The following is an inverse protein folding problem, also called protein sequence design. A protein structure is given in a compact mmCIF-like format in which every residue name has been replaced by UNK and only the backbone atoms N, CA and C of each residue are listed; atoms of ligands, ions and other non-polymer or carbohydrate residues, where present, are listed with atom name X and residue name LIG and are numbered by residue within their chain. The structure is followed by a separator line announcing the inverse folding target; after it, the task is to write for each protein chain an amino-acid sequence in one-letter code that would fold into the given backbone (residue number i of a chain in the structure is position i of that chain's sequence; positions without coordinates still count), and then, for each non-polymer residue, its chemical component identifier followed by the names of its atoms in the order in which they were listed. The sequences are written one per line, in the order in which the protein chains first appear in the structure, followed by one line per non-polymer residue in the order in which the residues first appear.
data_IF_720932493546
#
_entry.id   IF_720932493546
#
_cell.length_a   1.000
_cell.length_b   1.000
_cell.length_c   1.000
_cell.angle_alpha   90.00
_cell.angle_beta   90.00
_cell.angle_gamma   90.00
#
_symmetry.space_group_name_H-M   'P 1'
#
loop_
_entity.id
_entity.type
_entity.pdbx_description
1 polymer ?
#
# COMPACT_ATOMS: atom_id res chain seq x y z
N UNK A 1 27.88 12.38 -8.58
CA UNK A 1 27.66 11.87 -8.14
C UNK A 1 26.66 11.48 -7.39
N UNK A 2 26.45 12.33 -7.08
CA UNK A 2 26.20 12.26 -6.26
C UNK A 2 24.84 12.07 -5.60
N UNK A 3 24.52 11.14 -5.79
CA UNK A 3 23.98 10.88 -5.62
C UNK A 3 24.02 10.17 -4.64
N UNK A 4 24.67 9.78 -4.00
CA UNK A 4 24.90 8.61 -3.39
C UNK A 4 24.14 9.31 -1.58
N UNK A 5 24.44 10.33 -1.75
CA UNK A 5 23.40 10.76 -0.88
C UNK A 5 22.02 10.45 -0.41
N UNK A 6 21.61 10.12 -1.55
CA UNK A 6 20.10 10.15 -1.29
C UNK A 6 19.89 8.51 -0.81
N UNK A 7 20.57 7.70 -0.70
CA UNK A 7 19.73 6.62 0.22
C UNK A 7 19.70 7.14 1.56
N UNK A 8 20.32 7.79 2.57
CA UNK A 8 20.18 8.73 3.37
C UNK A 8 18.63 8.94 4.03
N UNK A 9 18.00 9.49 2.85
CA UNK A 9 17.00 9.68 3.00
C UNK A 9 15.76 8.54 2.59
N UNK A 10 14.64 9.13 3.40
CA UNK A 10 13.77 8.20 3.01
C UNK A 10 13.11 8.21 1.32
N UNK A 11 11.92 7.36 1.07
CA UNK A 11 12.27 7.65 -0.31
C UNK A 11 11.36 8.95 -0.85
N UNK A 12 11.59 8.95 -2.06
CA UNK A 12 11.97 10.75 -2.60
C UNK A 12 11.32 10.34 -4.36
N UNK A 13 10.42 9.54 -4.21
CA UNK A 13 9.74 9.64 -5.60
C UNK A 13 7.94 10.36 -4.94
N UNK A 14 7.53 10.87 -6.60
CA UNK A 14 6.00 11.36 -6.49
C UNK A 14 5.10 10.31 -5.33
N UNK A 15 4.05 10.94 -4.89
CA UNK A 15 3.64 10.50 -3.73
C UNK A 15 2.51 10.66 -4.71
N UNK A 16 1.60 9.41 -5.22
CA UNK A 16 0.61 9.08 -5.65
C UNK A 16 -0.78 8.70 -4.56
N UNK A 17 -1.51 9.24 -4.60
CA UNK A 17 -2.70 8.11 -4.22
C UNK A 17 -2.84 7.11 -3.95
N UNK A 18 -3.87 6.12 -3.54
CA UNK A 18 -3.87 4.65 -4.05
C UNK A 18 -5.69 5.25 -3.50
N UNK A 19 -6.30 4.87 -4.51
CA UNK A 19 -8.34 5.52 -4.16
C UNK A 19 -8.36 3.64 -4.23
N UNK A 20 -10.14 4.34 -3.27
CA UNK A 20 -10.98 2.97 -3.45
C UNK A 20 -12.04 3.57 -4.55
N UNK A 21 -12.71 2.67 -4.99
CA UNK A 21 -13.95 2.47 -5.85
C UNK A 21 -14.51 3.90 -5.50
N UNK A 22 -14.65 4.23 -3.98
CA UNK A 22 -15.58 4.93 -3.37
C UNK A 22 -15.35 6.69 -3.32
N UNK A 23 -13.54 6.32 -4.15
CA UNK A 23 -13.21 7.60 -4.27
C UNK A 23 -11.80 7.91 -2.74
N UNK A 24 -12.22 7.35 -1.88
CA UNK A 24 -11.56 7.27 -0.90
C UNK A 24 -10.08 7.23 -0.88
N UNK A 25 -9.14 7.72 -0.54
CA UNK A 25 -7.85 7.64 -0.48
C UNK A 25 -6.90 7.07 0.81
N UNK A 26 -7.21 5.65 1.39
CA UNK A 26 -6.75 4.98 2.26
C UNK A 26 -4.90 4.56 1.96
N UNK A 27 -4.33 4.91 0.87
CA UNK A 27 -2.87 4.80 0.76
C UNK A 27 -2.35 5.61 -0.05
N UNK A 28 -0.94 5.79 0.18
CA UNK A 28 -0.05 6.67 -0.61
C UNK A 28 1.00 6.33 -1.00
N UNK A 29 1.24 6.02 -3.03
CA UNK A 29 2.18 5.33 -3.10
C UNK A 29 3.48 6.33 -3.54
N UNK A 30 4.64 5.73 -2.88
CA UNK A 30 6.03 5.76 -3.26
C UNK A 30 6.82 5.34 -3.32
N UNK A 31 6.92 4.69 -4.45
CA UNK A 31 7.37 3.27 -5.27
C UNK A 31 8.49 2.83 -4.35
N UNK A 32 8.77 1.99 -4.31
CA UNK A 32 7.38 0.80 -4.05
C UNK A 32 6.81 0.60 -2.83
N UNK A 33 7.09 2.04 -1.90
CA UNK A 33 6.80 1.65 -0.55
C UNK A 33 5.19 1.93 -0.84
N UNK A 34 4.23 1.69 0.23
CA UNK A 34 3.04 1.92 0.42
C UNK A 34 2.66 2.59 1.64
N UNK A 35 2.19 4.19 2.22
CA UNK A 35 1.75 4.51 3.54
C UNK A 35 0.77 4.54 3.45
N UNK A 36 0.05 4.39 4.90
CA UNK A 36 -1.21 5.03 5.17
C UNK A 36 -1.24 6.65 5.18
N UNK A 37 -2.72 7.25 5.19
CA UNK A 37 -2.62 8.66 5.01
C UNK A 37 -2.12 9.36 6.13
N UNK A 38 -1.45 9.04 7.30
CA UNK A 38 -0.34 9.52 8.06
C UNK A 38 0.90 9.47 7.71
N UNK A 39 1.35 9.06 6.69
CA UNK A 39 2.81 9.02 7.00
C UNK A 39 3.48 7.35 6.79
N UNK A 40 3.04 6.62 7.75
CA UNK A 40 3.11 5.55 8.34
C UNK A 40 3.41 4.37 6.91
N UNK A 41 4.22 3.81 7.20
CA UNK A 41 4.70 2.45 6.34
C UNK A 41 3.25 0.92 6.33
N UNK A 42 2.78 0.90 5.75
CA UNK A 42 1.89 -0.02 5.92
C UNK A 42 1.89 -1.48 4.68
N UNK A 43 2.37 -1.20 3.77
CA UNK A 43 3.01 -2.19 2.77
C UNK A 43 3.71 -2.03 1.48
N UNK A 44 3.95 -2.77 0.37
CA UNK A 44 4.92 -2.41 -0.72
C UNK A 44 4.20 -3.24 -1.69
N UNK A 45 5.00 -2.41 -2.95
CA UNK A 45 4.75 -2.96 -4.14
C UNK A 45 5.47 -3.55 -5.20
N UNK A 46 5.46 -4.35 -5.59
CA UNK A 46 6.13 -4.91 -6.87
C UNK A 46 6.91 -4.32 -8.18
N UNK A 47 7.43 -4.53 -8.95
CA UNK A 47 7.90 -4.04 -9.86
C UNK A 47 6.86 -4.41 -10.98
N UNK A 48 5.76 -5.80 -10.64
CA UNK A 48 5.08 -6.35 -11.64
C UNK A 48 3.77 -6.04 -10.86
N UNK A 49 3.82 -4.87 -9.96
CA UNK A 49 2.36 -4.15 -9.95
C UNK A 49 1.72 -5.45 -8.43
N UNK A 50 2.32 -6.06 -7.71
CA UNK A 50 1.51 -7.49 -6.89
C UNK A 50 1.81 -6.14 -5.78
N UNK A 51 0.82 -6.79 -4.76
CA UNK A 51 1.21 -5.74 -3.33
C UNK A 51 1.54 -6.62 -2.30
N UNK A 52 1.80 -6.29 -1.15
CA UNK A 52 2.02 -7.14 -0.10
C UNK A 52 2.21 -6.51 0.89
N UNK A 53 1.56 -6.85 2.37
CA UNK A 53 1.85 -6.06 3.27
C UNK A 53 3.21 -5.92 4.08
N UNK A 54 2.62 -5.80 5.47
CA UNK A 54 4.24 -5.19 5.72
C UNK A 54 4.23 -6.77 6.27
N UNK A 55 4.21 -7.79 6.57
CA UNK A 55 4.83 -9.34 6.98
C UNK A 55 4.87 -9.98 5.58
N UNK A 56 4.57 -9.43 4.62
CA UNK A 56 4.90 -10.17 3.26
C UNK A 56 3.58 -11.00 2.36
N UNK A 57 2.58 -10.47 2.97
CA UNK A 57 1.43 -11.57 2.66
C UNK A 57 0.65 -10.54 1.55
N UNK A 58 0.62 -11.79 0.53
CA UNK A 58 0.23 -11.04 -1.09
C UNK A 58 -1.33 -10.20 -0.44
N UNK A 59 -1.82 -9.24 -0.94
CA UNK A 59 -3.03 -8.54 -0.73
C UNK A 59 -3.78 -8.38 -1.93
N UNK A 60 -2.93 -7.84 -3.41
CA UNK A 60 -3.22 -7.54 -4.31
C UNK A 60 -2.90 -7.39 -5.37
N UNK A 61 -3.22 -6.49 -6.86
CA UNK A 61 -2.14 -5.72 -7.91
C UNK A 61 -3.02 -4.35 -7.23
N UNK A 62 -1.96 -3.72 -8.12
CA UNK A 62 -1.98 -2.18 -8.02
C UNK A 62 -2.67 -1.95 -9.44
N UNK A 63 -3.69 -1.10 -10.07
CA UNK A 63 -4.13 -0.91 -10.74
C UNK A 63 -3.97 0.30 -11.70
N UNK A 64 -3.63 1.04 -12.69
CA UNK A 64 -3.27 2.07 -13.50
C UNK A 64 -3.95 3.48 -12.51
N UNK A 65 -5.54 2.89 -11.96
CA UNK A 65 -5.64 4.30 -11.58
C UNK A 65 -5.57 5.19 -10.67
N UNK A 66 -4.65 4.84 -9.39
CA UNK A 66 -4.60 3.18 -9.22
C UNK A 66 -5.30 2.83 -8.45
N UNK A 67 -5.81 1.68 -8.01
CA UNK A 67 -6.99 0.89 -7.13
C UNK A 67 -5.61 -0.37 -6.63
N UNK A 68 -6.14 -1.32 -5.42
CA UNK A 68 -6.09 -2.54 -4.82
C UNK A 68 -6.77 -3.13 -5.25
N UNK A 69 -6.73 -4.48 -5.84
CA UNK A 69 -7.34 -5.26 -6.76
C UNK A 69 -7.15 -6.93 -6.48
N UNK A 70 -8.00 -7.91 -6.08
CA UNK A 70 -7.94 -8.84 -5.76
C UNK A 70 -8.79 -9.96 -6.27
N UNK A 71 -9.28 -10.94 -6.75
CA UNK A 71 -9.64 -11.64 -6.99
C UNK A 71 -10.49 -12.89 -5.99
N UNK A 72 -12.10 -12.74 -6.26
CA UNK A 72 -12.30 -12.87 -4.97
C UNK A 72 -12.38 -14.17 -4.48
N UNK A 73 -12.10 -15.06 -5.06
CA UNK A 73 -11.57 -16.49 -4.62
C UNK A 73 -10.10 -16.75 -5.00
N UNK A 74 -9.21 -15.99 -4.26
CA UNK A 74 -7.86 -16.53 -4.82
C UNK A 74 -7.09 -17.28 -3.75
N UNK A 75 -5.90 -17.57 -4.41
CA UNK A 75 -5.16 -18.71 -3.46
C UNK A 75 -4.58 -18.82 -2.56
N UNK A 76 -4.85 -18.34 -1.99
CA UNK A 76 -4.02 -18.46 -0.17
C UNK A 76 -2.95 -19.09 -0.36
N UNK A 77 -2.71 -20.13 -1.22
CA UNK A 77 -1.22 -20.40 -1.32
C UNK A 77 0.06 -19.54 -2.02
N UNK A 78 -0.23 -18.33 -2.35
CA UNK A 78 1.32 -17.75 -2.35
C UNK A 78 1.72 -17.46 -1.99
N UNK A 79 2.67 -17.92 -2.19
CA UNK A 79 3.94 -17.59 -0.95
C UNK A 79 4.35 -16.02 -0.89
N UNK A 80 4.84 -16.13 0.84
CA UNK A 80 4.88 -14.64 1.24
C UNK A 80 6.57 -14.10 0.57
N UNK A 81 6.52 -12.96 0.28
CA UNK A 81 7.65 -12.87 0.40
C UNK A 81 8.09 -11.94 1.58
N UNK A 82 9.73 -11.47 1.07
CA UNK A 82 10.57 -11.53 2.59
C UNK A 82 10.60 -9.57 2.28
N UNK A 83 9.47 -8.83 3.06
CA UNK A 83 9.47 -7.10 2.93
C UNK A 83 11.00 -6.48 2.86
N UNK A 84 10.93 -5.73 2.35
CA UNK A 84 11.92 -4.83 2.57
C UNK A 84 12.28 -4.01 3.82
N UNK A 85 13.53 -3.27 3.71
CA UNK A 85 13.51 -2.69 5.22
C UNK A 85 12.80 -1.76 5.16
N UNK A 86 11.82 -1.72 6.41
CA UNK A 86 10.90 -0.58 6.74
C UNK A 86 11.72 1.03 5.98
N UNK A 87 11.16 1.84 5.09
CA UNK A 87 10.90 2.93 5.03
C UNK A 87 10.97 3.84 6.26
N UNK A 88 11.48 5.13 6.44
CA UNK A 88 11.00 6.47 7.25
C UNK A 88 9.65 6.52 7.05
N UNK A 89 8.94 7.21 7.71
CA UNK A 89 7.79 8.13 7.36
C UNK A 89 8.00 8.82 6.81
N UNK A 90 6.65 9.79 5.98
CA UNK A 90 6.82 10.76 4.75
C UNK A 90 5.33 11.41 5.46
N UNK A 91 5.81 12.41 4.92
CA UNK A 91 5.13 13.55 5.35
C UNK A 91 3.72 13.51 4.46
N UNK A 92 2.90 13.19 5.03
CA UNK A 92 1.80 13.12 3.71
C UNK A 92 1.37 14.52 3.11
N UNK A 93 0.35 14.63 2.06
CA UNK A 93 -0.07 15.82 1.66
C UNK A 93 -1.02 16.46 2.14
N UNK A 94 -1.80 17.25 2.01
CA UNK A 94 -2.53 17.65 2.92
C UNK A 94 -3.63 17.18 1.97
N UNK A 95 -3.97 17.23 0.76
CA UNK A 95 -5.13 17.00 0.14
C UNK A 95 -4.52 16.23 -0.92
N UNK A 96 -5.24 15.70 -1.50
CA UNK A 96 -5.27 14.98 -2.93
C UNK A 96 -6.17 15.52 -4.16
N UNK A 97 -5.71 14.85 -5.26
CA UNK A 97 -6.62 15.35 -6.31
C UNK A 97 -7.64 14.49 -5.92
N UNK A 98 -8.96 14.75 -6.78
CA UNK A 98 -10.31 14.11 -6.72
C UNK A 98 -9.91 12.32 -7.57
N UNK A 99 -10.44 11.26 -7.21
CA UNK A 99 -10.29 10.24 -7.63
C UNK A 99 -10.71 10.43 -8.71
N UNK A 100 -10.05 9.06 -9.91
CA UNK A 100 -10.55 9.03 -11.69
C UNK A 100 -11.71 8.63 -11.73
N UNK A 101 -12.14 8.61 -12.89
CA UNK A 101 -13.39 7.86 -13.11
C UNK A 101 -12.69 6.25 -13.52
N UNK A 102 -13.57 5.33 -12.74
CA UNK A 102 -13.23 4.04 -12.07
C UNK A 102 -14.20 3.27 -13.24
N UNK A 103 -14.14 1.98 -13.50
CA UNK A 103 -15.08 0.99 -14.21
C UNK A 103 -15.16 -0.41 -12.99
N UNK A 104 -16.62 -0.44 -13.25
CA UNK A 104 -17.06 -1.27 -11.97
C UNK A 104 -16.41 -2.50 -12.48
N UNK A 105 -16.68 -3.19 -11.22
CA UNK A 105 -15.58 -4.10 -10.75
C UNK A 105 -16.99 -5.43 -11.42
N UNK A 106 -15.99 -6.09 -11.79
CA UNK A 106 -17.22 -7.74 -11.54
C UNK A 106 -17.03 -8.13 -10.40
N UNK A 107 -18.29 -9.13 -10.37
CA UNK A 107 -18.57 -9.69 -8.80
C UNK A 107 -17.23 -10.46 -8.79
N UNK A 108 -16.20 -11.04 -9.52
CA UNK A 108 -15.28 -11.66 -9.55
C UNK A 108 -13.70 -10.99 -8.76
N UNK A 109 -14.13 -9.96 -9.03
CA UNK A 109 -12.53 -9.05 -8.13
C UNK A 109 -13.21 -8.11 -7.02
N UNK A 110 -12.56 -7.87 -5.91
CA UNK A 110 -12.41 -7.03 -5.42
C UNK A 110 -11.50 -5.63 -4.98
N UNK A 111 -12.32 -4.80 -4.60
CA UNK A 111 -11.74 -3.90 -3.71
C UNK A 111 -11.10 -4.32 -3.02
N UNK A 112 -9.71 -4.23 -2.37
CA UNK A 112 -9.24 -5.02 -1.46
C UNK A 112 -9.78 -3.70 0.04
N UNK A 113 -9.00 -2.57 -0.70
CA UNK A 113 -8.83 -1.61 0.97
C UNK A 113 -10.32 -1.07 1.22
N UNK A 114 -11.11 -1.26 -0.32
CA UNK A 114 -12.67 -0.78 0.19
C UNK A 114 -13.45 -2.17 1.39
N UNK A 115 -13.22 -3.63 1.12
CA UNK A 115 -13.99 -4.28 1.39
C UNK A 115 -12.95 -4.59 2.99
N UNK A 116 -11.91 -4.45 2.81
CA UNK A 116 -10.84 -5.04 3.75
C UNK A 116 -9.51 -4.24 4.35
N UNK A 117 -10.49 -3.12 4.85
CA UNK A 117 -9.23 -1.96 5.10
C UNK A 117 -8.41 -2.07 5.92
N UNK A 118 -7.97 -3.37 6.49
CA UNK A 118 -7.12 -3.49 7.26
C UNK A 118 -6.08 -4.60 6.79
N UNK A 119 -6.60 -4.60 5.28
CA UNK A 119 -5.48 -5.70 4.59
C UNK A 119 -4.19 -5.08 5.02
N UNK A 120 -4.13 -3.72 4.68
CA UNK A 120 -2.56 -2.83 5.04
C UNK A 120 -2.42 -2.19 6.42
N UNK A 121 -1.28 -2.90 7.39
CA UNK A 121 -1.53 -2.45 8.58
C UNK A 121 -0.20 -1.74 8.84
N UNK A 122 0.46 -1.51 9.80
CA UNK A 122 1.45 -0.34 10.35
C UNK A 122 2.16 -1.61 10.89
N UNK A 123 3.40 -2.00 10.61
CA UNK A 123 4.35 -2.45 11.48
C UNK A 123 4.73 -2.83 12.94
N UNK A 124 3.99 -1.54 13.31
CA UNK A 124 4.01 -1.86 14.85
C UNK A 124 2.50 -2.64 15.45
N UNK A 125 1.47 -3.13 14.72
CA UNK A 125 0.59 -3.16 15.33
C UNK A 125 0.51 -4.32 16.72
N UNK A 126 1.12 -5.79 15.93
CA UNK A 126 1.68 -6.48 17.17
C UNK A 126 2.35 -6.05 18.51
N UNK A 127 3.72 -5.22 17.89
CA UNK A 127 4.36 -4.57 19.19
C UNK A 127 2.89 -3.83 20.39
N UNK A 128 2.46 -3.19 20.11
CA UNK A 128 1.53 -2.38 20.73
C UNK A 128 0.59 -3.15 21.94
N UNK A 129 0.52 -4.13 20.96
CA UNK A 129 -0.02 -5.40 22.23
C UNK A 129 0.90 -5.67 23.20
N UNK A 130 2.00 -6.27 22.79
CA UNK A 130 3.18 -6.66 23.93
C UNK A 130 2.91 -5.72 24.78
N UNK A 131 3.25 -4.38 24.84
CA UNK A 131 3.47 -3.51 25.10
C UNK A 131 2.57 -2.63 26.37
N UNK A 132 1.27 -3.25 26.30
CA UNK A 132 -0.14 -3.49 27.08
C UNK A 132 0.24 -4.24 28.35
N UNK A 133 1.27 -5.24 28.23
CA UNK A 133 1.14 -6.22 29.14
C UNK A 133 2.08 -5.70 30.05
#
# INVERSE_FOLDING_TARGET
MKRSTQPLRGPTGKVIPVYTSKGDWPALLVFPYLFNPMGEWIGWVTAQRSVYDVDGVYVGWLTQEPRILRKRTYDEMIARRAPPSPPPKIRPPATVPLAPMMAELPFEIVDVLQDEPDRLHTSDHGELKEDME
#
